data_IF_049219808010
#
_entry.id   IF_049219808010
#
_cell.length_a   1.000
_cell.length_b   1.000
_cell.length_c   1.000
_cell.angle_alpha   90.00
_cell.angle_beta   90.00
_cell.angle_gamma   90.00
#
_symmetry.space_group_name_H-M   'P 1'
#
loop_
_entity.id
_entity.type
_entity.pdbx_description
1 polymer ?
#
# COMPACT_ATOMS: atom_id res chain seq x y z
N UNK A 1 -0.42 12.98 -4.82
CA UNK A 1 0.76 12.17 -6.20
C UNK A 1 0.73 13.16 -7.04
N UNK A 2 -0.46 13.79 -7.59
CA UNK A 2 -0.49 14.86 -8.86
C UNK A 2 0.92 15.93 -8.22
N UNK A 3 0.91 16.12 -7.51
CA UNK A 3 1.91 17.56 -6.98
C UNK A 3 3.33 17.46 -7.53
N UNK A 4 4.07 16.18 -7.11
CA UNK A 4 5.12 15.99 -7.25
C UNK A 4 5.61 15.93 -8.87
N UNK A 5 5.00 15.42 -9.73
CA UNK A 5 5.11 15.00 -10.94
C UNK A 5 5.29 16.77 -11.78
N UNK A 6 3.73 17.71 -11.20
CA UNK A 6 4.27 19.32 -11.55
C UNK A 6 5.16 19.99 -11.41
N UNK A 7 5.48 19.68 -9.66
CA UNK A 7 7.20 20.61 -9.69
C UNK A 7 8.37 19.45 -9.67
N UNK A 8 8.19 18.69 -10.71
CA UNK A 8 9.37 18.06 -11.34
C UNK A 8 9.35 18.67 -12.69
N UNK A 9 8.42 18.98 -13.29
CA UNK A 9 8.51 19.54 -14.74
C UNK A 9 8.42 21.17 -14.57
N UNK A 10 8.02 21.59 -13.66
CA UNK A 10 8.58 23.09 -13.59
C UNK A 10 10.12 23.25 -12.90
N UNK A 11 10.58 22.26 -12.66
CA UNK A 11 12.43 22.16 -12.37
C UNK A 11 13.05 21.90 -13.30
N UNK A 12 12.65 21.63 -14.65
CA UNK A 12 13.03 21.13 -15.81
C UNK A 12 12.82 21.97 -17.00
N UNK A 13 14.16 22.98 -17.01
CA UNK A 13 13.94 24.19 -18.14
C UNK A 13 13.84 23.53 -19.27
N UNK A 14 14.38 22.26 -19.30
CA UNK A 14 14.78 21.20 -20.45
C UNK A 14 13.70 20.99 -21.02
N UNK A 15 12.14 20.84 -20.36
CA UNK A 15 10.78 19.83 -21.05
C UNK A 15 10.43 20.63 -22.51
N UNK A 16 10.68 19.95 -23.23
CA UNK A 16 9.87 20.18 -24.52
C UNK A 16 9.03 19.10 -24.80
N UNK A 17 7.94 20.08 -25.08
CA UNK A 17 6.42 19.01 -25.59
C UNK A 17 6.66 17.96 -27.08
N UNK A 18 6.80 16.66 -27.02
CA UNK A 18 6.61 16.01 -28.08
C UNK A 18 7.40 15.73 -27.88
N UNK A 19 8.90 15.70 -27.17
CA UNK A 19 9.95 14.36 -26.74
C UNK A 19 9.35 13.13 -26.51
N UNK A 20 10.04 11.97 -26.46
CA UNK A 20 9.84 10.70 -25.61
C UNK A 20 9.53 10.85 -23.62
N UNK A 21 8.68 10.68 -23.06
CA UNK A 21 8.34 10.97 -21.81
C UNK A 21 9.81 10.57 -20.75
N UNK A 22 9.79 11.30 -20.45
CA UNK A 22 11.50 11.21 -19.49
C UNK A 22 11.07 10.66 -17.69
N UNK A 23 9.10 10.51 -17.35
CA UNK A 23 8.94 10.64 -16.45
C UNK A 23 7.50 9.32 -16.77
N UNK A 24 8.01 8.39 -16.03
CA UNK A 24 6.43 6.97 -16.61
C UNK A 24 6.13 6.62 -14.96
N UNK A 25 4.44 6.30 -14.87
CA UNK A 25 4.67 5.51 -13.81
C UNK A 25 4.02 4.57 -14.77
N UNK A 26 4.14 3.00 -14.52
CA UNK A 26 4.01 1.51 -14.74
C UNK A 26 3.50 0.79 -13.96
N UNK A 27 2.13 0.25 -14.28
CA UNK A 27 1.74 -0.84 -13.64
C UNK A 27 1.12 -2.01 -14.16
N UNK A 28 1.32 -3.22 -13.04
CA UNK A 28 1.44 -4.42 -13.57
C UNK A 28 0.05 -4.66 -12.97
N UNK A 29 -0.86 -4.73 -13.44
CA UNK A 29 -2.32 -4.60 -13.40
C UNK A 29 -2.65 -5.30 -11.64
N UNK A 30 -3.09 -6.23 -11.11
CA UNK A 30 -3.54 -6.40 -9.59
C UNK A 30 -2.82 -8.03 -8.81
N UNK A 31 -1.61 -8.32 -9.95
CA UNK A 31 -1.08 -9.48 -9.44
C UNK A 31 -0.20 -9.40 -7.43
N UNK A 32 -0.77 -9.79 -6.87
CA UNK A 32 -0.87 -9.64 -5.50
C UNK A 32 -0.65 -10.96 -4.47
N UNK A 33 0.34 -11.00 -3.91
CA UNK A 33 0.23 -11.93 -2.73
C UNK A 33 -0.57 -11.56 -1.47
N UNK A 34 -0.96 -10.58 -1.05
CA UNK A 34 -1.62 -9.88 0.14
C UNK A 34 -3.21 -9.63 0.06
N UNK A 35 -3.80 -10.37 1.12
CA UNK A 35 -5.30 -9.58 0.80
C UNK A 35 -5.21 -8.78 2.15
N UNK A 36 -4.72 -7.47 1.94
CA UNK A 36 -4.91 -6.39 3.48
C UNK A 36 -6.33 -5.89 3.48
N UNK A 37 -6.60 -5.89 4.55
CA UNK A 37 -7.90 -4.92 4.56
C UNK A 37 -8.77 -3.88 3.92
N UNK A 38 -7.81 -2.93 4.01
CA UNK A 38 -7.55 -1.91 3.03
C UNK A 38 -7.95 -1.66 1.57
N UNK A 39 -7.56 -3.02 1.14
CA UNK A 39 -7.66 -3.33 -0.44
C UNK A 39 -8.73 -3.56 -0.92
N UNK A 40 -8.77 -3.54 -2.80
CA UNK A 40 -10.17 -3.66 -3.23
C UNK A 40 -9.25 -4.78 -4.45
N UNK A 41 -10.46 -5.93 -4.98
CA UNK A 41 -10.50 -6.43 -5.75
C UNK A 41 -9.54 -5.74 -7.33
N UNK A 42 -9.41 -4.51 -7.75
CA UNK A 42 -8.48 -3.82 -8.26
C UNK A 42 -7.14 -3.83 -8.23
N UNK A 43 -6.82 -4.05 -7.02
CA UNK A 43 -5.39 -4.04 -6.29
C UNK A 43 -4.73 -4.86 -6.33
N UNK A 44 -5.38 -5.91 -5.83
CA UNK A 44 -5.14 -7.46 -5.48
C UNK A 44 -5.83 -8.59 -5.96
N UNK A 45 -5.33 -9.36 -6.96
CA UNK A 45 -5.43 -10.59 -7.21
C UNK A 45 -6.05 -11.87 -5.98
N UNK A 46 -5.75 -11.72 -5.03
CA UNK A 46 -5.42 -12.21 -3.68
C UNK A 46 -7.18 -11.83 -3.01
N UNK A 47 -7.27 -10.44 -3.28
CA UNK A 47 -8.62 -9.81 -2.45
C UNK A 47 -10.24 -10.40 -3.65
N UNK A 48 -9.28 -10.23 -4.57
CA UNK A 48 -10.01 -11.09 -6.10
C UNK A 48 -10.65 -11.82 -6.17
N UNK A 49 -9.86 -12.97 -5.63
CA UNK A 49 -9.97 -14.15 -5.61
C UNK A 49 -11.15 -14.46 -4.30
N UNK A 50 -10.64 -13.68 -3.35
CA UNK A 50 -11.62 -14.02 -1.81
C UNK A 50 -12.80 -13.44 -2.17
N UNK A 51 -13.23 -12.37 -2.99
CA UNK A 51 -14.37 -11.72 -2.85
C UNK A 51 -15.60 -12.99 -3.86
N UNK A 52 -14.69 -13.63 -5.19
CA UNK A 52 -15.15 -14.29 -5.73
C UNK A 52 -15.63 -15.75 -5.33
N UNK A 53 -15.35 -15.67 -4.45
CA UNK A 53 -15.47 -17.13 -3.28
C UNK A 53 -16.51 -16.45 -1.80
N UNK A 54 -16.12 -16.09 -1.84
CA UNK A 54 -17.37 -15.31 -0.29
C UNK A 54 -18.25 -13.61 -1.35
N UNK A 55 -19.11 -13.85 -2.07
CA UNK A 55 -19.43 -12.70 -2.79
C UNK A 55 -20.76 -12.71 -2.08
N UNK A 56 -21.27 -13.33 -1.20
CA UNK A 56 -22.86 -13.20 -0.25
C UNK A 56 -22.11 -12.55 1.17
N UNK A 57 -21.07 -13.20 1.54
CA UNK A 57 -20.96 -12.18 2.55
C UNK A 57 -19.76 -10.81 2.41
N UNK A 58 -19.53 -10.43 0.99
CA UNK A 58 -18.82 -8.99 1.24
C UNK A 58 -20.31 -8.21 0.43
N UNK A 59 -21.10 -8.77 -0.04
CA UNK A 59 -22.51 -7.87 -0.41
C UNK A 59 -23.58 -7.85 0.95
N UNK A 60 -22.97 -8.69 2.02
CA UNK A 60 -24.25 -8.40 3.02
C UNK A 60 -23.43 -7.16 4.14
N UNK A 61 -21.84 -7.08 4.03
CA UNK A 61 -21.67 -5.74 4.01
C UNK A 61 -21.59 -4.42 3.66
N UNK A 62 -22.14 -4.37 2.38
CA UNK A 62 -22.55 -3.35 1.51
C UNK A 62 -21.09 -2.31 0.87
N UNK A 63 -19.96 -3.26 1.24
CA UNK A 63 -18.79 -3.15 0.60
C UNK A 63 -18.77 -3.06 -1.33
N UNK A 64 -19.06 -4.04 -1.60
CA UNK A 64 -19.14 -4.08 -3.00
C UNK A 64 -20.23 -2.70 -4.08
N UNK A 65 -20.93 -2.31 -2.98
CA UNK A 65 -21.33 -0.60 -3.15
C UNK A 65 -20.68 0.41 -3.32
N UNK A 66 -19.18 0.03 -2.56
CA UNK A 66 -18.36 1.38 -2.65
C UNK A 66 -17.85 1.92 -3.84
N UNK A 67 -17.16 3.36 -3.96
CA UNK A 67 -16.97 3.73 -5.54
C UNK A 67 -15.50 3.07 -5.97
N UNK A 68 -14.82 2.39 -5.26
CA UNK A 68 -13.47 1.55 -5.83
C UNK A 68 -13.72 0.10 -5.61
N UNK A 69 -15.05 -0.39 -5.34
CA UNK A 69 -15.58 -1.86 -5.96
C UNK A 69 -16.80 -1.63 -6.67
N UNK A 70 -17.27 -0.94 -7.10
CA UNK A 70 -18.47 -0.83 -8.50
C UNK A 70 -17.80 -0.49 -9.79
N UNK A 71 -16.24 -0.13 -9.45
CA UNK A 71 -15.39 -0.75 -11.22
C UNK A 71 -14.67 -1.49 -11.29
N UNK A 72 -15.19 -2.56 -10.17
CA UNK A 72 -15.05 -4.08 -10.41
C UNK A 72 -16.27 -4.75 -10.78
N UNK A 73 -16.98 -4.74 -11.92
CA UNK A 73 -17.78 -5.90 -12.32
C UNK A 73 -17.42 -6.62 -13.05
N UNK A 74 -18.03 -8.14 -12.62
CA UNK A 74 -17.19 -9.25 -12.78
C UNK A 74 -17.57 -8.98 -14.91
N UNK A 75 -18.39 -8.57 -15.52
CA UNK A 75 -18.55 -8.26 -16.91
C UNK A 75 -17.36 -7.34 -17.50
N UNK A 76 -17.49 -6.77 -16.79
CA UNK A 76 -15.92 -5.27 -17.12
C UNK A 76 -14.61 -6.09 -17.05
N UNK A 77 -14.38 -7.49 -16.62
CA UNK A 77 -13.14 -8.17 -16.32
C UNK A 77 -13.24 -8.71 -17.96
N UNK A 78 -14.28 -9.42 -18.42
CA UNK A 78 -14.33 -10.19 -19.26
C UNK A 78 -13.62 -9.16 -20.77
N UNK A 79 -13.88 -8.29 -21.03
CA UNK A 79 -13.44 -7.35 -21.81
C UNK A 79 -11.96 -6.62 -21.23
N UNK A 80 -11.40 -6.64 -20.72
CA UNK A 80 -9.89 -6.06 -20.37
C UNK A 80 -8.75 -7.35 -20.04
N UNK A 81 -9.15 -8.87 -20.63
CA UNK A 81 -8.57 -9.83 -19.88
C UNK A 81 -6.65 -9.77 -21.12
N UNK A 82 -6.25 -8.90 -22.17
CA UNK A 82 -4.80 -8.64 -22.71
C UNK A 82 -3.97 -7.92 -21.26
N UNK A 83 -3.31 -8.13 -20.99
CA UNK A 83 -2.13 -7.06 -19.50
C UNK A 83 -1.19 -7.04 -21.42
N UNK A 84 -1.08 -5.23 -21.01
CA UNK A 84 0.21 -4.43 -21.96
C UNK A 84 0.91 -5.67 -22.20
N UNK A 85 2.01 -6.16 -21.64
CA UNK A 85 3.33 -6.92 -20.84
C UNK A 85 2.86 -8.46 -21.54
N UNK A 86 1.63 -8.98 -21.76
CA UNK A 86 1.56 -9.98 -22.36
C UNK A 86 1.69 -9.85 -23.96
N UNK A 87 1.66 -8.87 -24.48
CA UNK A 87 1.32 -8.37 -25.67
C UNK A 87 3.00 -8.13 -26.22
N UNK A 88 3.51 -8.82 -27.30
CA UNK A 88 5.28 -8.75 -27.31
C UNK A 88 5.50 -7.64 -27.90
N UNK A 89 4.49 -6.97 -29.00
CA UNK A 89 4.58 -5.21 -29.61
C UNK A 89 4.49 -4.03 -28.67
N UNK A 90 3.47 -4.66 -27.56
CA UNK A 90 2.96 -3.37 -27.05
C UNK A 90 4.35 -3.18 -25.84
N UNK A 91 4.54 -4.30 -25.48
CA UNK A 91 5.66 -4.08 -24.70
C UNK A 91 7.18 -4.17 -25.02
N UNK A 92 7.61 -4.36 -26.56
CA UNK A 92 8.57 -3.89 -26.65
C UNK A 92 8.87 -2.75 -27.03
N UNK A 93 7.35 -1.75 -27.06
CA UNK A 93 7.16 -0.64 -27.47
C UNK A 93 7.96 0.21 -26.24
N UNK A 94 6.92 -0.22 -25.26
CA UNK A 94 7.42 0.39 -23.72
C UNK A 94 8.83 0.03 -23.42
N UNK A 95 9.38 -1.35 -23.50
CA UNK A 95 10.82 -1.42 -23.13
C UNK A 95 11.72 -0.15 -24.11
N UNK A 96 11.49 0.02 -25.21
CA UNK A 96 12.05 1.14 -25.96
C UNK A 96 12.13 2.88 -24.96
N UNK A 97 10.91 3.16 -24.66
CA UNK A 97 10.47 4.26 -23.58
C UNK A 97 11.15 4.05 -22.24
N UNK A 98 11.04 3.29 -21.57
CA UNK A 98 12.03 3.17 -20.21
C UNK A 98 13.44 3.36 -20.67
N UNK A 99 14.25 2.85 -21.52
CA UNK A 99 15.46 3.17 -21.67
C UNK A 99 15.63 4.62 -22.01
N UNK A 100 14.99 5.09 -22.16
CA UNK A 100 15.28 6.66 -22.44
C UNK A 100 14.53 7.38 -20.95
N UNK A 101 14.15 6.59 -20.29
CA UNK A 101 13.31 7.02 -18.93
C UNK A 101 14.45 7.80 -17.79
N UNK A 102 14.25 8.96 -17.43
CA UNK A 102 15.12 9.42 -16.24
C UNK A 102 14.90 9.50 -14.59
N UNK A 103 13.29 9.07 -14.85
CA UNK A 103 12.28 8.42 -13.45
C UNK A 103 11.11 7.50 -14.11
N UNK A 104 11.52 6.04 -13.55
CA UNK A 104 10.17 5.46 -13.48
C UNK A 104 9.66 5.41 -12.09
N UNK A 105 8.07 5.14 -12.20
CA UNK A 105 7.26 4.56 -10.89
C UNK A 105 6.96 3.35 -11.02
N UNK A 106 7.13 2.02 -10.44
CA UNK A 106 6.34 0.93 -10.72
C UNK A 106 5.68 0.35 -9.17
N UNK A 107 4.21 0.21 -9.55
CA UNK A 107 3.16 0.03 -8.86
C UNK A 107 2.12 -0.79 -9.55
N UNK A 108 1.17 -1.04 -8.82
CA UNK A 108 0.04 -2.25 -9.12
C UNK A 108 -0.37 -3.11 -7.92
N UNK A 109 -0.71 -4.76 -8.46
CA UNK A 109 -0.59 -5.49 -7.11
C UNK A 109 0.88 -5.38 -6.05
N UNK A 110 1.47 -5.97 -6.71
CA UNK A 110 2.87 -6.01 -6.15
C UNK A 110 4.09 -6.39 -6.94
N UNK A 111 4.59 -5.43 -7.38
CA UNK A 111 5.66 -5.42 -9.04
C UNK A 111 6.56 -6.01 -8.69
N UNK A 112 7.37 -6.57 -7.68
CA UNK A 112 8.52 -6.98 -7.53
C UNK A 112 8.41 -8.34 -7.66
N UNK A 113 6.95 -9.08 -7.89
CA UNK A 113 6.39 -10.41 -8.24
C UNK A 113 6.25 -10.49 -9.43
N UNK A 114 6.63 -9.35 -10.54
CA UNK A 114 6.28 -9.58 -12.13
C UNK A 114 7.16 -9.66 -12.54
N UNK A 115 7.82 -10.78 -13.23
CA UNK A 115 9.00 -11.45 -14.18
C UNK A 115 9.41 -10.53 -15.49
N UNK A 116 7.92 -9.83 -15.83
CA UNK A 116 8.20 -8.98 -17.06
C UNK A 116 8.74 -7.12 -16.32
N UNK A 117 8.99 -7.00 -15.16
CA UNK A 117 9.68 -5.87 -14.69
C UNK A 117 11.23 -6.06 -14.54
N UNK A 118 11.68 -7.38 -14.51
CA UNK A 118 13.08 -7.72 -14.64
C UNK A 118 13.47 -7.20 -16.20
N UNK A 119 12.85 -7.66 -16.80
CA UNK A 119 12.96 -7.30 -18.28
C UNK A 119 13.44 -6.03 -18.78
N UNK A 120 11.94 -5.77 -18.06
CA UNK A 120 12.34 -3.56 -18.27
C UNK A 120 13.61 -3.17 -17.39
N UNK A 121 13.61 -3.62 -16.18
CA UNK A 121 15.21 -2.73 -15.44
C UNK A 121 16.41 -2.83 -16.27
N UNK A 122 16.37 -4.51 -16.73
CA UNK A 122 17.61 -5.02 -17.48
C UNK A 122 17.97 -3.81 -18.82
N UNK A 123 16.85 -3.45 -19.40
CA UNK A 123 16.70 -2.43 -20.54
C UNK A 123 16.81 -1.11 -20.23
N UNK A 124 16.51 -0.76 -18.88
CA UNK A 124 16.67 0.97 -18.18
C UNK A 124 18.28 1.37 -18.61
N UNK A 125 18.75 2.99 -18.49
CA UNK A 125 19.64 2.92 -18.00
C UNK A 125 20.11 3.15 -16.48
N UNK A 126 21.60 3.18 -16.04
CA UNK A 126 21.55 2.70 -14.53
C UNK A 126 21.40 4.36 -13.79
N UNK A 127 21.54 5.08 -14.66
CA UNK A 127 21.76 6.40 -14.12
C UNK A 127 19.90 6.58 -13.78
N UNK A 128 18.90 5.98 -14.61
CA UNK A 128 17.29 6.57 -14.15
C UNK A 128 17.11 6.07 -12.51
N UNK A 129 16.26 7.29 -12.32
CA UNK A 129 15.81 6.93 -10.89
C UNK A 129 14.93 6.05 -10.91
N UNK A 130 14.44 4.98 -9.74
CA UNK A 130 13.58 4.00 -10.06
C UNK A 130 12.62 4.04 -8.46
N UNK A 131 11.33 4.09 -8.18
CA UNK A 131 10.72 4.00 -7.11
C UNK A 131 9.27 2.88 -7.60
N UNK A 132 9.31 2.11 -6.06
CA UNK A 132 8.45 1.35 -5.93
C UNK A 132 7.60 1.53 -5.30
N UNK A 133 6.04 1.07 -5.39
CA UNK A 133 4.95 0.89 -4.02
C UNK A 133 5.16 -0.74 -3.92
N UNK A 134 5.96 -0.88 -2.43
CA UNK A 134 5.77 -2.31 -2.51
C UNK A 134 5.24 -2.85 -1.08
N UNK A 135 4.98 -4.40 -0.96
CA UNK A 135 4.49 -4.58 0.07
C UNK A 135 5.85 -5.35 0.81
N UNK A 136 7.08 -5.64 0.03
CA UNK A 136 8.36 -5.88 0.07
C UNK A 136 8.04 -7.25 0.69
N UNK A 137 7.27 -8.30 0.71
CA UNK A 137 7.13 -9.27 1.27
C UNK A 137 8.15 -10.11 0.25
N UNK A 138 8.72 -9.99 -1.00
CA UNK A 138 9.20 -10.76 -1.62
C UNK A 138 10.74 -9.71 -2.02
N UNK A 139 11.90 -10.37 -1.40
CA UNK A 139 13.14 -9.92 -1.54
C UNK A 139 13.70 -11.11 -1.97
N UNK A 140 13.68 -11.15 -3.29
CA UNK A 140 14.96 -12.66 -4.08
C UNK A 140 16.97 -11.84 -4.13
N UNK A 141 17.40 -12.97 -4.30
CA UNK A 141 18.59 -12.38 -4.85
C UNK A 141 18.02 -11.49 -6.47
N UNK A 142 17.51 -11.93 -7.22
CA UNK A 142 17.43 -11.60 -8.51
C UNK A 142 16.94 -9.91 -8.49
N UNK A 143 16.28 -9.46 -7.66
CA UNK A 143 15.77 -8.93 -6.85
C UNK A 143 16.30 -7.56 -6.31
N UNK A 144 17.50 -7.62 -6.02
CA UNK A 144 18.84 -7.52 -4.87
C UNK A 144 19.91 -6.93 -6.37
N UNK A 145 19.61 -7.88 -6.81
CA UNK A 145 20.77 -7.94 -7.87
C UNK A 145 20.25 -6.38 -8.59
N UNK A 146 18.65 -6.81 -9.54
CA UNK A 146 18.21 -6.08 -10.42
C UNK A 146 18.39 -4.11 -9.64
N UNK A 147 17.99 -4.02 -8.32
CA UNK A 147 17.97 -2.97 -7.85
C UNK A 147 19.23 -2.36 -7.44
N UNK A 148 20.25 -3.22 -7.36
CA UNK A 148 22.14 -2.66 -7.34
C UNK A 148 22.20 -2.27 -8.51
N UNK A 149 21.82 -2.41 -9.66
CA UNK A 149 22.38 -1.83 -11.26
C UNK A 149 21.99 -0.24 -10.66
N UNK A 150 21.01 0.48 -9.84
CA UNK A 150 20.61 1.43 -10.28
C UNK A 150 21.26 2.57 -9.33
N UNK A 151 21.95 3.65 -9.53
CA UNK A 151 22.40 4.71 -8.83
C UNK A 151 21.45 5.07 -7.62
N UNK A 152 19.59 5.03 -7.79
CA UNK A 152 19.04 5.77 -6.82
C UNK A 152 17.70 4.75 -7.00
N UNK A 153 17.49 4.23 -6.11
CA UNK A 153 16.07 3.40 -6.18
C UNK A 153 15.49 4.11 -4.52
N UNK A 154 14.14 4.55 -4.85
CA UNK A 154 13.67 4.52 -3.65
C UNK A 154 12.41 3.60 -3.84
N UNK A 155 11.97 2.76 -2.55
CA UNK A 155 11.49 2.04 -1.68
C UNK A 155 10.32 2.59 -1.30
N UNK A 156 9.03 2.57 -1.27
CA UNK A 156 8.01 3.06 -0.44
C UNK A 156 7.06 1.61 -0.23
N UNK A 157 7.55 1.69 1.15
CA UNK A 157 7.33 0.34 1.41
C UNK A 157 6.21 0.16 2.23
N UNK A 158 5.15 -0.42 2.22
CA UNK A 158 3.70 -0.56 2.73
C UNK A 158 3.96 -1.44 4.43
N UNK A 159 3.91 -0.34 5.44
CA UNK A 159 3.71 -0.68 6.73
C UNK A 159 2.52 -0.39 7.14
N UNK A 160 2.01 -1.31 7.69
CA UNK A 160 0.70 -0.38 9.15
C UNK A 160 0.40 -1.05 10.53
N UNK A 161 1.90 -2.14 10.57
CA UNK A 161 1.96 -2.35 12.10
C UNK A 161 2.61 -3.37 12.02
N UNK A 162 3.63 -3.93 13.23
CA UNK A 162 4.54 -4.98 13.36
C UNK A 162 4.10 -6.22 14.08
N UNK A 163 4.75 -7.35 13.69
CA UNK A 163 4.37 -9.07 14.28
C UNK A 163 2.69 -8.88 13.76
N UNK A 164 1.98 -9.64 14.69
CA UNK A 164 0.59 -9.99 14.54
C UNK A 164 -0.47 -8.81 14.12
N UNK A 165 -0.04 -7.81 14.10
CA UNK A 165 -0.83 -6.45 13.35
C UNK A 165 -0.50 -6.07 12.20
N UNK A 166 0.60 -6.26 11.59
CA UNK A 166 1.19 -6.41 10.50
C UNK A 166 0.87 -7.57 9.19
N UNK A 167 0.31 -8.74 10.19
CA UNK A 167 -0.15 -10.20 9.56
C UNK A 167 -1.68 -10.13 9.36
N UNK A 168 -1.86 -9.34 10.28
CA UNK A 168 -3.44 -9.45 10.41
C UNK A 168 -4.54 -8.52 9.18
N UNK A 169 -3.88 -7.33 9.57
CA UNK A 169 -4.36 -5.95 8.66
C UNK A 169 -3.64 -6.67 7.36
N UNK A 170 -2.08 -7.27 6.78
CA UNK A 170 -2.01 -7.28 5.18
C UNK A 170 -2.09 -8.99 5.53
N UNK A 171 -2.78 -9.93 5.27
CA UNK A 171 -2.86 -11.02 5.39
C UNK A 171 -2.11 -11.58 4.23
N UNK A 172 -1.52 -13.08 4.75
CA UNK A 172 -0.49 -13.43 3.82
C UNK A 172 0.74 -12.44 3.93
N UNK A 173 1.21 -11.73 4.97
CA UNK A 173 2.40 -11.23 5.18
C UNK A 173 3.01 -12.16 6.38
N UNK A 174 3.94 -12.38 6.13
CA UNK A 174 5.07 -12.92 7.22
C UNK A 174 5.85 -12.10 8.06
N UNK A 175 5.99 -11.94 9.00
CA UNK A 175 6.38 -10.94 9.80
C UNK A 175 8.02 -10.84 10.12
N UNK A 176 8.40 -12.08 10.09
CA UNK A 176 9.88 -12.42 10.14
C UNK A 176 10.60 -11.88 8.78
N UNK A 177 9.91 -12.27 8.23
CA UNK A 177 11.35 -12.79 6.57
C UNK A 177 10.63 -10.81 5.94
N UNK A 178 9.54 -9.90 6.25
CA UNK A 178 9.19 -8.68 5.99
C UNK A 178 10.31 -8.09 6.88
N UNK A 179 10.53 -8.34 8.02
CA UNK A 179 11.71 -7.84 9.15
C UNK A 179 12.53 -8.01 8.64
N UNK A 180 13.20 -8.97 8.50
CA UNK A 180 14.47 -9.28 7.53
C UNK A 180 15.12 -8.70 6.14
N UNK A 181 13.65 -8.81 5.14
CA UNK A 181 13.93 -7.91 4.08
C UNK A 181 13.55 -6.11 4.37
N UNK A 182 13.07 -5.84 5.22
CA UNK A 182 13.23 -4.14 5.37
C UNK A 182 15.30 -4.00 6.42
N UNK A 183 15.18 -4.57 7.13
CA UNK A 183 16.54 -4.71 7.40
C UNK A 183 17.39 -4.63 6.45
N UNK A 184 17.32 -5.51 5.13
CA UNK A 184 18.01 -5.68 3.91
C UNK A 184 18.26 -4.34 3.22
N UNK A 185 17.02 -4.18 2.66
CA UNK A 185 16.97 -2.74 2.08
C UNK A 185 17.48 -1.43 2.97
N UNK A 186 17.27 -1.25 4.30
CA UNK A 186 17.70 -0.35 5.07
C UNK A 186 19.14 -0.01 4.90
N UNK A 187 19.52 -1.07 4.93
CA UNK A 187 21.39 -1.13 5.00
C UNK A 187 21.81 -1.33 3.80
N UNK A 188 20.92 -0.72 2.35
CA UNK A 188 21.66 -0.66 1.44
C UNK A 188 21.82 -0.01 0.63
N UNK A 189 22.99 0.90 0.37
CA UNK A 189 23.38 2.27 0.39
C UNK A 189 22.93 2.85 -1.09
N UNK A 190 22.56 2.58 -2.47
CA UNK A 190 22.13 2.98 -2.85
C UNK A 190 20.34 2.74 -2.83
N UNK A 191 19.56 2.50 -1.68
CA UNK A 191 18.32 2.52 -1.47
C UNK A 191 18.01 3.32 -0.47
N UNK A 192 17.17 4.09 -1.07
CA UNK A 192 16.02 4.86 0.28
C UNK A 192 15.07 4.16 0.47
N UNK A 193 14.81 4.26 1.62
CA UNK A 193 13.13 3.59 2.29
C UNK A 193 12.40 4.66 2.28
N UNK A 194 11.02 4.56 2.18
CA UNK A 194 9.65 5.55 2.82
C UNK A 194 9.08 4.80 3.07
N UNK A 195 8.51 4.49 4.66
CA UNK A 195 7.71 3.79 5.12
C UNK A 195 6.16 3.93 4.40
N UNK A 196 5.42 3.76 4.08
CA UNK A 196 4.09 4.63 4.08
C UNK A 196 2.91 3.75 4.68
N UNK A 197 2.24 4.51 5.63
CA UNK A 197 1.54 4.16 6.59
C UNK A 197 -0.01 4.99 6.35
N UNK A 198 -0.97 3.95 6.37
CA UNK A 198 -2.51 4.57 6.14
C UNK A 198 -3.15 4.64 7.61
N UNK A 199 -3.49 5.71 7.66
CA UNK A 199 -4.16 6.37 8.93
C UNK A 199 -5.57 5.73 8.52
N UNK A 200 -6.44 4.69 9.40
CA UNK A 200 -7.15 4.05 9.64
C UNK A 200 -7.37 3.63 11.03
N UNK A 201 -8.36 2.80 10.94
CA UNK A 201 -9.08 2.34 12.62
C UNK A 201 -7.94 1.67 13.40
N UNK A 202 -7.28 0.92 12.56
CA UNK A 202 -6.05 -0.03 13.20
C UNK A 202 -4.98 0.61 13.62
N UNK A 203 -5.00 2.26 13.43
CA UNK A 203 -3.55 3.31 13.17
C UNK A 203 -3.28 3.40 15.13
N UNK A 204 -4.76 3.40 15.79
CA UNK A 204 -4.83 3.39 17.21
C UNK A 204 -3.92 2.70 17.88
N UNK A 205 -4.55 1.50 17.21
CA UNK A 205 -3.45 0.17 18.37
C UNK A 205 -2.20 -0.24 17.70
N UNK A 206 -2.19 0.35 16.34
CA UNK A 206 -0.22 -0.25 15.95
C UNK A 206 0.86 1.04 16.13
N UNK A 207 0.22 2.20 16.23
CA UNK A 207 1.32 3.29 15.97
C UNK A 207 2.00 3.21 17.39
N UNK A 208 1.43 2.85 18.28
CA UNK A 208 2.91 2.70 19.34
C UNK A 208 4.02 1.95 18.73
N UNK A 209 3.67 0.87 18.78
CA UNK A 209 4.27 -0.33 18.15
C UNK A 209 5.06 -0.28 16.83
N UNK A 210 4.62 0.48 16.05
CA UNK A 210 5.25 0.77 14.46
C UNK A 210 6.14 1.74 14.50
N UNK A 211 5.66 3.10 15.55
CA UNK A 211 7.14 4.23 15.93
C UNK A 211 8.45 3.61 16.60
N UNK A 212 8.31 2.66 17.44
CA UNK A 212 9.32 2.27 18.29
C UNK A 212 10.31 1.25 17.28
N UNK A 213 9.48 0.73 16.30
CA UNK A 213 10.05 -0.07 15.66
C UNK A 213 10.92 0.91 14.13
N UNK A 214 10.52 1.68 13.96
CA UNK A 214 10.61 3.09 12.88
C UNK A 214 11.45 3.52 13.20
N UNK A 215 11.45 4.42 14.17
CA UNK A 215 12.51 5.05 14.97
C UNK A 215 14.09 5.54 14.89
N UNK A 216 14.48 3.73 14.91
CA UNK A 216 15.77 3.66 14.77
C UNK A 216 15.74 3.31 13.48
N UNK A 217 15.37 3.62 12.82
CA UNK A 217 15.82 2.82 11.15
C UNK A 217 15.98 4.36 10.06
N UNK A 218 15.51 5.61 11.20
CA UNK A 218 15.99 6.71 10.16
C UNK A 218 15.46 7.00 9.21
N UNK A 219 14.15 6.45 8.71
CA UNK A 219 13.43 6.43 7.35
C UNK A 219 12.50 7.52 7.14
N UNK A 220 12.46 8.27 6.47
CA UNK A 220 11.01 8.65 5.69
C UNK A 220 9.90 7.98 6.50
N UNK A 221 8.56 8.67 7.35
CA UNK A 221 7.48 7.85 6.96
C UNK A 221 6.62 9.03 6.70
N UNK A 222 5.49 8.20 5.32
CA UNK A 222 4.31 9.06 4.90
C UNK A 222 3.03 8.15 5.64
N UNK A 223 2.70 9.24 6.04
CA UNK A 223 1.27 8.78 6.96
C UNK A 223 0.04 9.62 5.66
N UNK A 224 -0.61 8.62 5.38
CA UNK A 224 -1.67 9.15 4.54
C UNK A 224 -3.38 8.83 4.67
N UNK A 225 -4.47 9.07 5.25
CA UNK A 225 -5.46 8.62 5.53
C UNK A 225 -5.95 8.04 4.73
N UNK A 226 -6.94 6.61 4.99
CA UNK A 226 -7.75 6.26 4.33
C UNK A 226 -8.53 6.88 4.27
N UNK A 227 -9.11 7.23 2.65
CA UNK A 227 -10.36 8.13 1.85
C UNK A 227 -11.49 6.93 2.35
N UNK A 228 -12.54 7.66 2.64
CA UNK A 228 -14.06 6.88 2.80
C UNK A 228 -14.62 6.05 2.06
N UNK A 229 -13.62 6.98 0.21
CA UNK A 229 -14.10 5.90 -0.59
C UNK A 229 -13.86 4.41 -0.89
N UNK A 230 -12.58 4.08 -0.05
CA UNK A 230 -11.98 2.90 -0.49
C UNK A 230 -12.35 1.94 -0.44
N UNK A 231 -13.21 1.60 0.77
CA UNK A 231 -13.58 0.18 1.30
C UNK A 231 -15.20 0.52 1.72
N UNK A 232 -16.36 1.14 1.65
CA UNK A 232 -17.23 1.25 2.05
C UNK A 232 -17.62 2.50 2.70
N UNK A 233 -18.06 3.76 2.77
CA UNK A 233 -18.42 5.12 3.62
C UNK A 233 -17.85 4.97 4.46
N UNK A 234 -15.94 5.07 4.73
CA UNK A 234 -15.40 5.59 5.83
C UNK A 234 -15.31 4.15 7.42
N UNK A 235 -15.62 3.17 6.77
CA UNK A 235 -15.85 2.40 7.82
C UNK A 235 -14.20 2.12 8.58
N UNK A 236 -13.35 2.06 7.84
CA UNK A 236 -11.65 1.93 8.08
C UNK A 236 -10.92 3.66 8.53
N UNK A 237 -12.11 4.54 8.83
CA UNK A 237 -11.62 5.62 9.45
C UNK A 237 -11.67 5.84 11.19
N UNK A 238 -11.10 6.75 11.68
CA UNK A 238 -10.82 6.87 12.97
C UNK A 238 -12.26 7.05 13.68
N UNK A 239 -13.51 7.65 12.70
CA UNK A 239 -14.80 7.96 13.35
C UNK A 239 -15.53 6.41 13.86
N UNK A 240 -14.80 5.18 13.23
CA UNK A 240 -15.51 4.01 13.92
C UNK A 240 -15.09 3.16 15.12
N UNK A 241 -14.03 3.97 15.29
CA UNK A 241 -13.27 3.72 16.30
C UNK A 241 -14.20 4.01 17.88
N UNK A 242 -14.17 3.37 19.12
CA UNK A 242 -14.51 4.01 20.14
C UNK A 242 -13.65 4.87 20.85
N UNK A 243 -14.11 6.07 22.19
CA UNK A 243 -13.94 7.27 22.08
C UNK A 243 -12.47 6.56 23.64
N UNK A 244 -12.51 5.25 23.88
CA UNK A 244 -12.29 4.85 24.81
C UNK A 244 -10.56 4.95 24.37
N UNK A 245 -10.67 3.96 22.86
CA UNK A 245 -9.51 3.93 22.26
C UNK A 245 -8.72 4.71 21.76
N UNK A 246 -9.54 6.08 21.20
CA UNK A 246 -9.04 7.18 20.64
C UNK A 246 -8.27 7.69 21.70
N UNK A 247 -8.80 7.87 23.07
CA UNK A 247 -8.18 8.86 24.49
C UNK A 247 -6.73 8.35 24.42
N UNK A 248 -6.89 7.00 24.77
CA UNK A 248 -5.60 5.94 25.06
C UNK A 248 -4.81 6.19 23.79
N UNK A 249 -4.90 6.56 22.75
CA UNK A 249 -4.43 6.63 21.75
C UNK A 249 -3.75 8.02 21.90
N UNK A 250 -4.20 9.13 22.22
CA UNK A 250 -4.03 10.87 21.71
C UNK A 250 -3.28 10.90 23.46
N UNK A 251 -3.84 10.21 24.34
CA UNK A 251 -2.37 10.23 25.47
C UNK A 251 -1.02 9.15 24.93
N UNK A 252 -1.26 8.36 24.56
CA UNK A 252 -0.04 8.07 24.19
C UNK A 252 0.92 9.09 23.39
N UNK A 253 0.22 9.37 22.77
CA UNK A 253 0.85 10.70 21.24
C UNK A 253 1.34 11.63 22.21
N UNK A 254 0.65 12.30 23.17
CA UNK A 254 1.00 13.18 23.93
C UNK A 254 2.29 12.79 24.97
N UNK A 255 2.41 11.78 25.30
CA UNK A 255 3.64 11.49 26.21
C UNK A 255 4.39 11.45 24.85
N UNK A 256 4.78 10.94 23.67
CA UNK A 256 5.31 11.06 22.65
C UNK A 256 5.27 11.78 21.61
N UNK A 257 5.70 13.06 21.66
CA UNK A 257 5.34 13.92 21.11
C UNK A 257 6.79 14.08 19.54
N UNK A 258 7.46 13.29 19.54
CA UNK A 258 8.13 12.95 18.24
C UNK A 258 7.48 12.01 17.16
N UNK A 259 6.61 11.10 17.95
CA UNK A 259 6.32 9.93 17.22
C UNK A 259 4.83 11.03 16.40
N UNK A 260 3.99 12.18 16.33
CA UNK A 260 3.15 13.01 15.89
C UNK A 260 4.07 13.89 15.05
N UNK A 261 2.83 13.82 13.46
CA UNK A 261 3.18 14.48 12.51
C UNK A 261 1.81 15.56 12.01
N UNK A 262 2.07 16.11 11.28
CA UNK A 262 0.54 17.36 11.25
C UNK A 262 -0.59 16.00 10.28
N UNK A 263 -0.32 15.44 9.68
CA UNK A 263 -1.42 13.85 8.87
C UNK A 263 -1.94 13.23 10.75
N UNK A 264 -1.20 12.60 11.26
CA UNK A 264 -1.71 12.49 12.48
C UNK A 264 -2.58 13.40 13.39
N UNK A 265 -1.92 14.62 13.70
CA UNK A 265 -2.78 15.75 14.21
C UNK A 265 -4.01 16.11 13.55
N UNK A 266 -4.08 16.34 12.19
CA UNK A 266 -4.90 16.53 11.30
C UNK A 266 -6.19 14.80 11.69
N UNK A 267 -5.36 14.10 11.55
CA UNK A 267 -6.94 12.98 11.53
C UNK A 267 -7.21 12.43 12.97
N UNK A 268 -6.30 13.09 14.08
CA UNK A 268 -7.18 13.09 15.88
C UNK A 268 -7.50 13.99 15.62
N UNK A 269 -7.87 14.89 15.62
CA UNK A 269 -8.57 16.37 15.70
C UNK A 269 -9.89 16.84 14.73
N UNK A 270 -10.09 15.66 13.80
CA UNK A 270 -10.90 15.60 13.26
C UNK A 270 -11.92 14.46 13.45
N UNK A 271 -11.84 13.75 14.77
CA UNK A 271 -12.34 12.29 15.09
C UNK A 271 -13.76 13.15 15.71
N UNK A 272 -14.73 12.13 14.81
CA UNK A 272 -16.14 12.35 15.59
C UNK A 272 -16.52 10.77 15.84
N UNK A 273 -17.50 10.15 16.80
CA UNK A 273 -17.61 8.57 16.91
C UNK A 273 -19.06 8.53 16.13
N UNK A 274 -18.92 7.64 15.24
CA UNK A 274 -20.23 7.06 14.81
C UNK A 274 -20.28 5.66 15.16
N UNK A 275 -21.49 5.37 15.68
CA UNK A 275 -22.09 4.41 16.36
C UNK A 275 -22.25 3.36 14.79
N UNK A 276 -22.33 3.69 13.99
CA UNK A 276 -23.02 2.85 12.50
C UNK A 276 -21.74 2.26 12.10
N UNK A 277 -20.62 3.36 12.06
CA UNK A 277 -19.46 3.18 11.44
C UNK A 277 -18.92 2.02 12.15
N UNK A 278 -19.14 2.78 13.68
CA UNK A 278 -18.64 1.21 14.53
C UNK A 278 -18.85 -0.15 14.10
N UNK A 279 -20.50 -0.17 14.24
CA UNK A 279 -20.96 -1.69 13.86
C UNK A 279 -20.65 -2.47 12.68
N UNK A 280 -20.76 -1.61 11.60
CA UNK A 280 -20.31 -1.70 10.33
C UNK A 280 -18.76 -2.04 10.15
N UNK A 281 -17.66 -1.33 11.04
CA UNK A 281 -16.40 -1.88 11.10
C UNK A 281 -16.37 -3.23 11.93
N UNK A 282 -17.10 -3.88 13.02
CA UNK A 282 -16.52 -4.78 13.83
C UNK A 282 -17.50 -6.27 13.02
N UNK A 283 -18.86 -5.37 12.17
CA UNK A 283 -18.90 -6.58 11.23
C UNK A 283 -18.21 -6.98 9.97
N UNK A 284 -17.96 -6.13 9.49
CA UNK A 284 -16.56 -6.30 8.65
C UNK A 284 -15.21 -7.52 9.23
N UNK A 285 -14.65 -6.65 10.20
CA UNK A 285 -13.60 -7.38 10.56
C UNK A 285 -13.75 -9.06 10.96
N UNK A 286 -15.04 -8.91 12.02
CA UNK A 286 -15.67 -10.16 12.03
C UNK A 286 -15.99 -11.13 10.95
N UNK A 287 -16.26 -10.54 9.60
CA UNK A 287 -16.16 -11.49 8.21
C UNK A 287 -15.08 -11.52 8.02
N UNK A 288 -14.48 -11.23 8.27
CA UNK A 288 -12.32 -10.95 7.69
C UNK A 288 -12.65 -12.28 8.42
N UNK A 289 -12.47 -12.45 9.51
CA UNK A 289 -11.74 -13.05 11.09
C UNK A 289 -12.65 -14.92 10.47
N UNK A 290 -13.85 -14.82 10.28
CA UNK A 290 -14.48 -16.01 9.59
C UNK A 290 -13.75 -16.47 7.95
N UNK A 291 -13.57 -15.47 7.33
CA UNK A 291 -13.40 -16.13 6.39
C UNK A 291 -11.64 -16.38 6.09
N UNK A 292 -11.05 -15.88 6.47
CA UNK A 292 -9.10 -15.79 6.75
C UNK A 292 -9.15 -16.78 7.85
N UNK A 293 -9.65 -17.06 9.27
CA UNK A 293 -9.62 -17.88 10.24
C UNK A 293 -8.77 -17.08 11.19
N UNK A 294 -8.64 -16.02 11.32
CA UNK A 294 -7.95 -14.41 12.04
C UNK A 294 -8.52 -14.60 13.54
N UNK A 295 -8.04 -13.36 14.00
CA UNK A 295 -9.23 -12.93 15.18
C UNK A 295 -8.63 -11.67 16.34
N UNK A 296 -9.17 -11.02 15.43
CA UNK A 296 -9.00 -9.41 15.60
C UNK A 296 -9.04 -8.67 16.38
N UNK A 297 -10.32 -9.35 17.98
CA UNK A 297 -9.97 -8.76 19.71
C UNK A 297 -8.61 -9.38 19.94
N UNK A 298 -8.16 -10.60 19.64
CA UNK A 298 -6.94 -10.89 20.24
C UNK A 298 -5.78 -10.76 19.82
N UNK A 299 -6.02 -9.92 18.54
CA UNK A 299 -4.78 -9.30 18.22
C UNK A 299 -4.78 -8.31 18.39
N UNK A 300 -5.38 -7.11 18.40
CA UNK A 300 -5.76 -6.06 18.92
C UNK A 300 -6.24 -5.13 20.47
N UNK A 301 -6.61 -6.18 20.87
CA UNK A 301 -7.53 -6.07 22.12
C UNK A 301 -7.95 -4.47 22.70
N UNK A 302 -8.70 -4.51 21.59
CA UNK A 302 -9.93 -3.45 21.50
C UNK A 302 -11.13 -3.13 22.95
N UNK A 303 -11.46 -1.99 23.29
CA UNK A 303 -12.06 -1.94 24.26
C UNK A 303 -13.66 -2.09 23.96
N UNK A 304 -13.79 -2.88 22.98
CA UNK A 304 -15.09 -3.22 22.67
C UNK A 304 -16.21 -4.10 23.72
N UNK A 305 -17.28 -3.59 23.90
CA UNK A 305 -18.31 -4.43 24.76
C UNK A 305 -19.29 -4.72 24.13
#
# INVERSE_FOLDING_TARGET
>A
MRTGANDFFKRDPQYTPGKSPEWLDIRFGNFCNLKCMMCTPLNSSQIEQEYKNNTAAYNAQGIAHSSGWKRFSIEDQAASKENWWDNPETFAKVVKIVNRARYVNFSGGEPLMMPQLYDLMDAMDSNCIITFNTNLTRLTDRTMQALKKFKDVNLQVSLDGVGAHQEWIRWNSNWPELDRNIQTVCNTPNIRVTFSYLLQHTTIYTWPALWKYLEPLNCQILAMPVYADTIGKGVLTQHSAVEADVAQFVDWIKANPSSCNTEIEHWISSYQFDPALHQQFRDYVSMLDNIRGGNFRATFNPAWD
#
